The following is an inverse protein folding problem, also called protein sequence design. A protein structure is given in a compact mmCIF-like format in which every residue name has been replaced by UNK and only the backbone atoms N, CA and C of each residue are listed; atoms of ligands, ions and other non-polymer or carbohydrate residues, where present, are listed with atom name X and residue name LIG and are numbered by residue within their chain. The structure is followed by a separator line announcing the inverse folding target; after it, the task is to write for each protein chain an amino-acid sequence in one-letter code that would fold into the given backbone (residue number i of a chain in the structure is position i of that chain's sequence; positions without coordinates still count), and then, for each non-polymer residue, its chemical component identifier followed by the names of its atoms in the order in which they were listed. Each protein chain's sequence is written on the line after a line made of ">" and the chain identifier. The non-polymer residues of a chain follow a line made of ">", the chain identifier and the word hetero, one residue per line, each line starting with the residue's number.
data_IF_860116944415
#
_entry.id   IF_860116944415
#
_cell.length_a   1.000
_cell.length_b   1.000
_cell.length_c   1.000
_cell.angle_alpha   90.00
_cell.angle_beta   90.00
_cell.angle_gamma   90.00
#
_symmetry.space_group_name_H-M   'P 1'
#
loop_
_entity.id
_entity.type
_entity.pdbx_description
1 polymer ?
#
# COMPACT_ATOMS: atom_id res chain seq x y z
N UNK A 1 -36.38 -65.77 16.51
CA UNK A 1 -35.85 -64.22 17.11
C UNK A 1 -35.12 -64.14 16.37
N UNK A 2 -35.78 -62.49 15.46
CA UNK A 2 -34.98 -61.92 14.45
C UNK A 2 -33.92 -60.46 15.26
N UNK A 3 -33.27 -60.57 15.24
CA UNK A 3 -32.54 -58.98 15.47
C UNK A 3 -32.24 -58.08 14.35
N UNK A 4 -33.02 -57.31 14.73
CA UNK A 4 -32.93 -55.51 13.76
C UNK A 4 -32.08 -54.92 13.94
N UNK A 5 -30.98 -54.93 13.02
CA UNK A 5 -30.02 -53.99 13.45
C UNK A 5 -30.28 -52.69 12.48
N UNK A 6 -29.96 -51.30 13.29
CA UNK A 6 -30.80 -50.53 12.75
C UNK A 6 -29.24 -49.71 12.40
N UNK A 7 -28.94 -49.66 11.22
CA UNK A 7 -27.31 -48.88 10.92
C UNK A 7 -28.00 -47.10 10.75
N UNK A 8 -27.35 -46.46 11.64
CA UNK A 8 -27.45 -44.97 11.51
C UNK A 8 -26.92 -44.58 10.86
N UNK A 9 -26.70 -44.33 9.76
CA UNK A 9 -26.48 -43.36 8.72
C UNK A 9 -25.71 -41.82 9.11
N UNK A 10 -24.73 -41.39 9.81
CA UNK A 10 -24.44 -39.98 10.22
C UNK A 10 -24.48 -39.18 9.05
N UNK A 11 -25.32 -38.41 8.18
CA UNK A 11 -24.66 -37.64 7.31
C UNK A 11 -24.22 -36.36 7.52
N UNK A 12 -22.74 -36.07 7.44
CA UNK A 12 -22.10 -35.09 7.74
C UNK A 12 -22.70 -33.79 6.72
N UNK A 13 -22.71 -32.90 6.98
CA UNK A 13 -22.85 -31.95 6.22
C UNK A 13 -21.86 -31.39 6.52
N UNK A 14 -20.97 -31.10 5.42
CA UNK A 14 -20.00 -30.45 4.71
C UNK A 14 -20.25 -28.94 4.25
N UNK A 15 -20.36 -28.32 5.73
CA UNK A 15 -20.84 -26.35 5.43
C UNK A 15 -19.81 -25.95 4.50
N UNK A 16 -19.41 -25.37 3.49
CA UNK A 16 -18.77 -24.42 2.71
C UNK A 16 -18.09 -23.58 4.08
N UNK A 17 -17.07 -23.65 3.76
CA UNK A 17 -16.19 -21.91 4.14
C UNK A 17 -16.67 -21.08 3.33
N UNK A 18 -17.48 -20.27 3.72
CA UNK A 18 -17.26 -18.72 2.88
C UNK A 18 -16.30 -18.19 2.98
N UNK A 19 -15.05 -18.80 2.43
CA UNK A 19 -13.81 -17.81 2.07
C UNK A 19 -14.14 -15.91 1.82
N UNK A 20 -14.44 -15.63 3.00
CA UNK A 20 -15.18 -14.17 2.50
C UNK A 20 -14.17 -13.86 1.61
N UNK A 21 -14.97 -12.97 0.28
CA UNK A 21 -14.36 -12.29 -0.76
C UNK A 21 -13.62 -11.02 0.26
N UNK A 22 -12.70 -10.80 0.54
CA UNK A 22 -12.32 -9.42 0.91
C UNK A 22 -12.75 -8.01 -0.04
N UNK A 23 -13.30 -7.53 0.23
CA UNK A 23 -13.89 -6.91 -0.33
C UNK A 23 -12.85 -5.08 -0.22
N UNK A 24 -12.22 -5.71 -1.33
CA UNK A 24 -10.93 -5.13 -1.63
C UNK A 24 -11.49 -3.48 -2.33
N UNK A 25 -10.99 -2.72 -1.48
CA UNK A 25 -11.34 -0.84 -2.34
C UNK A 25 -10.48 -0.84 -3.29
N UNK A 26 -11.37 -0.45 -4.62
CA UNK A 26 -11.22 0.21 -5.47
C UNK A 26 -10.31 1.56 -5.54
N UNK A 27 -9.27 1.73 -5.39
CA UNK A 27 -8.51 3.21 -4.97
C UNK A 27 -8.52 4.12 -6.85
N UNK A 28 -9.09 3.70 -7.35
CA UNK A 28 -8.57 3.67 -9.29
C UNK A 28 -9.27 5.49 -9.14
N UNK A 29 -8.44 6.18 -9.67
CA UNK A 29 -9.05 7.73 -9.89
C UNK A 29 -8.06 8.60 -10.05
N UNK A 30 -8.89 10.08 -9.92
CA UNK A 30 -7.55 11.05 -9.86
C UNK A 30 -7.65 11.65 -8.27
N UNK A 31 -6.85 11.70 -7.50
CA UNK A 31 -6.97 12.48 -6.01
C UNK A 31 -6.10 13.76 -6.34
N UNK A 32 -6.81 14.84 -5.77
CA UNK A 32 -5.80 15.71 -5.35
C UNK A 32 -5.82 15.82 -3.72
N UNK A 33 -4.75 16.10 -3.43
CA UNK A 33 -4.64 16.57 -1.81
C UNK A 33 -5.24 17.32 -1.30
N UNK A 34 -5.58 17.29 -0.07
CA UNK A 34 -6.41 18.44 0.96
C UNK A 34 -5.14 18.67 1.92
N UNK A 35 -4.91 19.73 2.04
CA UNK A 35 -3.43 20.14 2.50
C UNK A 35 -4.27 20.75 4.01
N UNK A 36 -4.99 20.71 4.02
CA UNK A 36 -6.09 21.28 5.35
C UNK A 36 -6.27 20.27 6.69
N UNK A 37 -5.77 18.77 5.82
CA UNK A 37 -6.38 17.48 6.62
C UNK A 37 -5.19 16.43 6.45
N UNK A 38 -4.30 17.39 5.42
CA UNK A 38 -2.72 16.64 6.22
C UNK A 38 -1.86 17.14 6.86
N UNK A 39 -0.77 16.06 7.36
CA UNK A 39 -0.16 16.72 7.71
C UNK A 39 1.02 17.64 7.54
N UNK A 40 1.50 18.68 7.89
CA UNK A 40 2.51 19.27 7.30
C UNK A 40 3.86 18.85 6.67
N UNK A 41 4.48 19.42 5.78
CA UNK A 41 5.60 19.00 5.20
C UNK A 41 6.75 19.03 6.56
N UNK A 42 8.06 18.03 6.37
CA UNK A 42 8.25 17.58 7.39
C UNK A 42 9.83 19.14 7.51
N UNK A 43 10.06 19.71 8.05
CA UNK A 43 10.71 21.28 8.40
C UNK A 43 11.79 20.25 8.85
N UNK A 44 12.99 21.06 8.36
CA UNK A 44 14.39 21.17 8.44
C UNK A 44 15.03 20.43 7.53
N UNK A 45 14.71 19.34 6.92
CA UNK A 45 15.43 18.24 5.61
C UNK A 45 15.47 19.41 4.60
N UNK A 46 16.71 19.71 4.20
CA UNK A 46 16.52 19.67 2.67
C UNK A 46 16.04 19.11 1.62
N UNK A 47 15.82 19.68 0.63
CA UNK A 47 14.67 19.14 -0.76
C UNK A 47 15.55 17.25 -1.14
N UNK A 48 16.54 17.39 -0.68
CA UNK A 48 17.35 15.92 -1.20
C UNK A 48 17.04 14.54 -0.24
N UNK A 49 16.34 15.05 0.77
CA UNK A 49 15.62 13.61 1.24
C UNK A 49 14.18 13.45 1.79
N UNK A 50 13.54 14.33 1.75
CA UNK A 50 12.20 14.63 1.42
C UNK A 50 11.43 14.69 -0.27
N UNK A 51 10.46 13.47 -0.35
CA UNK A 51 9.93 13.45 -1.36
C UNK A 51 9.13 14.59 -1.20
N UNK A 52 9.22 15.90 -2.47
CA UNK A 52 8.58 16.99 -3.05
C UNK A 52 7.07 16.53 -2.06
N UNK A 53 6.19 17.20 -2.04
CA UNK A 53 4.86 17.54 -1.89
C UNK A 53 3.98 17.31 -2.68
N UNK A 54 3.60 15.95 -2.37
CA UNK A 54 2.50 15.14 -3.37
C UNK A 54 1.47 16.50 -3.71
N UNK A 55 0.90 16.92 -4.93
CA UNK A 55 -0.13 17.53 -5.12
C UNK A 55 -1.39 16.98 -5.63
N UNK A 56 -0.72 15.99 -6.24
CA UNK A 56 -1.80 14.99 -7.13
C UNK A 56 -1.02 13.39 -7.25
N UNK A 57 -2.51 12.59 -6.99
CA UNK A 57 -2.11 10.98 -7.25
C UNK A 57 -2.89 10.61 -8.28
N UNK A 58 -2.74 10.34 -9.00
CA UNK A 58 -3.66 9.09 -10.07
C UNK A 58 -2.73 7.49 -10.17
N UNK A 59 -4.25 7.10 -9.76
CA UNK A 59 -3.88 5.25 -9.44
C UNK A 59 -4.87 4.94 -10.79
N UNK A 60 -4.38 3.65 -11.01
CA UNK A 60 -5.40 2.32 -11.77
C UNK A 60 -4.92 1.43 -11.30
N UNK A 61 -6.14 0.87 -11.05
CA UNK A 61 -6.12 -0.58 -10.47
C UNK A 61 -6.41 -1.56 -11.16
N UNK A 62 -6.20 -2.89 -11.08
CA UNK A 62 -6.76 -3.94 -12.21
C UNK A 62 -6.80 -4.71 -10.68
N UNK A 63 -7.04 -6.20 -11.21
CA UNK A 63 -7.53 -7.28 -10.27
C UNK A 63 -6.12 -7.65 -9.70
N UNK A 64 -4.81 -7.24 -11.11
CA UNK A 64 -3.26 -7.95 -9.94
C UNK A 64 -2.51 -6.60 -10.09
N UNK A 65 -2.32 -5.37 -10.52
CA UNK A 65 -1.56 -4.46 -9.92
C UNK A 65 -2.29 -3.42 -9.90
N UNK A 66 -1.80 -2.25 -9.38
CA UNK A 66 -2.43 -1.00 -8.57
C UNK A 66 -1.08 -0.26 -9.44
N UNK A 67 -1.51 0.94 -10.02
CA UNK A 67 -0.13 2.15 -10.94
C UNK A 67 -0.86 2.96 -10.27
N UNK A 68 0.43 3.73 -9.47
CA UNK A 68 0.10 5.07 -8.67
C UNK A 68 1.21 6.25 -9.41
N UNK A 69 0.90 6.83 -10.10
CA UNK A 69 1.36 8.48 -10.47
C UNK A 69 1.01 9.49 -9.44
N UNK A 70 2.35 9.49 -9.20
CA UNK A 70 2.60 10.84 -8.39
C UNK A 70 3.34 12.21 -8.41
N UNK A 71 2.29 13.18 -8.45
CA UNK A 71 2.97 14.82 -9.18
C UNK A 71 3.25 14.95 -7.59
N UNK A 72 4.32 15.98 -7.91
CA UNK A 72 4.63 16.66 -6.97
C UNK A 72 5.80 17.87 -7.63
N UNK A 73 6.61 18.63 -6.86
CA UNK A 73 7.22 20.04 -7.47
C UNK A 73 8.22 19.72 -8.52
N UNK A 74 8.99 18.47 -8.02
CA UNK A 74 10.08 17.65 -8.70
C UNK A 74 9.66 17.03 -10.30
N UNK A 75 8.33 17.09 -10.51
CA UNK A 75 8.07 16.02 -11.39
C UNK A 75 6.94 15.26 -11.08
N UNK A 76 6.58 14.00 -11.70
CA UNK A 76 5.38 12.64 -11.75
C UNK A 76 6.80 11.75 -11.66
N UNK A 77 6.05 11.14 -10.71
CA UNK A 77 6.77 9.39 -10.26
C UNK A 77 5.89 8.60 -10.59
N UNK A 78 6.43 7.28 -10.86
CA UNK A 78 5.39 6.20 -11.33
C UNK A 78 6.08 4.77 -10.56
N UNK A 79 5.03 4.30 -9.99
CA UNK A 79 5.01 2.95 -9.49
C UNK A 79 4.01 2.12 -9.57
N UNK A 80 4.77 0.80 -9.67
CA UNK A 80 3.84 -0.55 -9.76
C UNK A 80 4.34 -1.29 -8.38
N UNK A 81 2.62 -1.77 -8.22
CA UNK A 81 2.56 -2.67 -7.01
C UNK A 81 1.38 -3.47 -7.55
N UNK A 82 2.28 -5.07 -7.09
CA UNK A 82 1.27 -6.12 -7.30
C UNK A 82 0.34 -6.73 -6.55
N UNK A 83 -0.88 -6.88 -6.71
CA UNK A 83 -1.71 -6.82 -5.87
C UNK A 83 -2.03 -8.77 -5.35
N UNK A 84 -1.30 -9.78 -6.12
CA UNK A 84 -1.26 -10.72 -5.61
C UNK A 84 -0.42 -10.99 -4.47
N UNK A 85 0.24 -9.91 -3.34
CA UNK A 85 0.87 -10.02 -2.40
C UNK A 85 2.78 -10.42 -3.13
N UNK A 86 3.12 -10.86 -4.12
CA UNK A 86 4.13 -11.00 -4.52
C UNK A 86 5.16 -10.01 -4.94
N UNK A 87 6.43 -10.16 -4.67
CA UNK A 87 7.38 -8.69 -4.45
C UNK A 87 7.45 -8.12 -5.82
N UNK A 88 7.39 -6.71 -6.06
CA UNK A 88 7.60 -5.97 -7.00
C UNK A 88 9.16 -5.71 -6.46
N UNK A 89 10.45 -5.20 -7.67
CA UNK A 89 11.61 -5.02 -7.29
C UNK A 89 11.86 -4.08 -8.59
N UNK A 90 12.28 -3.14 -8.00
CA UNK A 90 12.60 -1.88 -8.69
C UNK A 90 14.34 -1.65 -8.86
N UNK A 91 15.09 -1.35 -9.83
CA UNK A 91 16.21 -0.37 -9.90
C UNK A 91 16.32 0.90 -10.78
N UNK A 92 16.52 1.78 -9.59
CA UNK A 92 17.29 2.71 -10.17
C UNK A 92 18.09 3.22 -10.18
N UNK A 93 18.69 4.24 -11.00
CA UNK A 93 19.93 5.19 -10.72
C UNK A 93 20.74 5.23 -9.52
N UNK A 94 19.66 5.48 -8.53
CA UNK A 94 20.49 5.47 -7.18
C UNK A 94 20.19 4.37 -5.83
N UNK A 95 19.61 3.13 -6.75
CA UNK A 95 19.66 1.55 -5.74
C UNK A 95 18.14 0.71 -6.48
N UNK A 96 18.39 -0.04 -5.45
CA UNK A 96 17.28 -1.01 -5.80
C UNK A 96 16.04 -1.03 -4.34
N UNK A 97 14.58 -0.53 -5.05
CA UNK A 97 13.63 -0.97 -3.95
C UNK A 97 13.07 -2.38 -4.18
N UNK A 98 12.24 -3.24 -3.28
CA UNK A 98 11.81 -4.29 -3.15
C UNK A 98 10.24 -3.70 -2.16
N UNK A 99 9.02 -4.07 -2.83
CA UNK A 99 7.75 -3.84 -2.32
C UNK A 99 7.06 -4.83 -2.11
N UNK A 100 6.09 -5.25 -1.17
CA UNK A 100 5.17 -6.32 -1.17
C UNK A 100 3.60 -5.93 -0.66
N UNK A 101 2.89 -5.98 -1.38
CA UNK A 101 1.46 -5.46 -0.95
C UNK A 101 0.80 -6.81 -0.05
N UNK A 102 0.35 -6.43 0.75
CA UNK A 102 -1.32 -7.06 1.51
C UNK A 102 -2.58 -6.35 2.16
N UNK A 103 -3.27 -7.06 2.12
CA UNK A 103 -4.59 -6.53 2.20
C UNK A 103 -5.28 -6.77 3.62
N UNK A 104 -5.81 -5.89 3.99
CA UNK A 104 -6.39 -5.86 5.84
C UNK A 104 -7.76 -5.46 5.60
N UNK A 105 -8.68 -6.00 5.11
CA UNK A 105 -9.93 -5.75 4.95
C UNK A 105 -10.12 -5.25 3.61
N UNK A 106 -10.85 -4.65 3.31
CA UNK A 106 -10.73 -3.06 2.03
C UNK A 106 -8.73 -1.97 2.43
N UNK A 107 -8.24 -2.22 3.23
CA UNK A 107 -6.96 -1.58 3.40
C UNK A 107 -6.12 -1.78 2.61
N UNK A 108 -5.36 -1.11 1.69
CA UNK A 108 -4.32 -2.09 1.63
C UNK A 108 -2.62 -1.24 2.10
N UNK A 109 -1.79 -2.28 1.70
CA UNK A 109 -0.98 -1.74 3.05
C UNK A 109 0.48 -2.04 2.17
N UNK A 110 1.35 -1.37 1.60
CA UNK A 110 2.58 -1.62 1.14
C UNK A 110 3.95 -1.86 1.79
N UNK A 111 4.58 -2.57 1.73
CA UNK A 111 5.95 -2.54 2.71
C UNK A 111 6.84 -2.58 1.33
N UNK A 112 7.67 -1.60 1.80
CA UNK A 112 9.27 -1.77 0.83
C UNK A 112 10.03 -1.31 1.62
N UNK A 113 11.39 -2.08 1.29
CA UNK A 113 12.72 -1.61 1.56
C UNK A 113 12.91 -1.46 0.22
N UNK A 114 14.15 -0.40 0.33
CA UNK A 114 14.72 0.93 -0.39
C UNK A 114 16.21 0.82 0.06
N UNK A 115 16.78 0.31 -0.75
CA UNK A 115 18.80 0.45 -1.42
C UNK A 115 18.93 1.39 -1.23
N UNK A 116 19.56 2.71 -0.98
CA UNK A 116 20.12 3.97 -1.51
C UNK A 116 21.72 3.63 -1.17
N UNK A 117 22.33 4.09 -2.65
CA UNK A 117 23.96 3.74 -2.84
C UNK A 117 23.98 5.30 -3.18
N UNK A 118 25.01 5.34 -2.44
CA UNK A 118 26.10 6.66 -2.46
C UNK A 118 27.69 6.49 -2.64
N UNK A 119 27.84 7.67 -2.57
CA UNK A 119 29.66 7.84 -2.67
C UNK A 119 30.25 7.12 -1.55
N UNK A 120 29.53 7.76 -0.74
CA UNK A 120 29.73 7.34 0.54
C UNK A 120 29.22 5.56 1.59
N UNK A 121 28.46 5.47 0.49
CA UNK A 121 28.66 3.43 1.16
C UNK A 121 26.89 3.60 0.82
N UNK A 122 26.50 2.44 1.17
CA UNK A 122 25.05 2.20 1.03
C UNK A 122 24.11 1.96 2.40
N UNK A 123 23.01 2.27 2.72
CA UNK A 123 21.87 2.29 3.71
C UNK A 123 20.50 1.77 2.82
N UNK A 124 19.48 1.37 4.01
CA UNK A 124 18.12 1.24 4.05
C UNK A 124 16.86 2.15 4.18
N UNK A 125 16.23 1.87 3.58
CA UNK A 125 15.20 2.88 3.84
C UNK A 125 14.12 1.52 4.05
N UNK A 126 13.13 1.52 5.29
CA UNK A 126 12.02 1.00 5.16
C UNK A 126 10.67 1.92 5.23
N UNK A 127 9.76 1.80 4.54
CA UNK A 127 8.66 2.37 4.85
C UNK A 127 7.36 1.50 4.37
N UNK A 128 6.58 1.87 5.52
CA UNK A 128 5.28 1.35 5.44
C UNK A 128 3.93 2.64 4.47
N UNK A 129 3.32 1.54 3.47
CA UNK A 129 2.31 2.97 3.44
C UNK A 129 0.77 1.74 3.14
N UNK A 130 -0.16 2.99 4.01
CA UNK A 130 -1.32 2.32 4.34
C UNK A 130 -2.29 3.14 3.63
N UNK A 131 -3.09 2.55 2.96
CA UNK A 131 -4.12 3.48 1.99
C UNK A 131 -5.58 2.79 2.05
N UNK A 132 -5.95 4.01 2.75
CA UNK A 132 -7.76 3.88 3.22
C UNK A 132 -8.97 4.65 2.63
N UNK A 133 -9.89 4.16 1.97
CA UNK A 133 -10.57 5.05 1.27
C UNK A 133 -12.09 5.02 2.08
N UNK A 134 -12.28 5.83 2.61
CA UNK A 134 -13.81 6.17 2.77
C UNK A 134 -14.55 7.09 1.84
N UNK A 135 -15.57 6.58 0.92
CA UNK A 135 -16.28 7.51 -0.03
C UNK A 135 -15.58 7.84 -0.85
N UNK A 136 -15.40 8.99 -1.19
CA UNK A 136 -14.79 10.46 -1.51
C UNK A 136 -13.32 10.71 -1.39
N UNK A 137 -12.98 10.14 -0.53
CA UNK A 137 -11.74 10.64 0.64
C UNK A 137 -10.58 9.20 0.70
N UNK A 138 -9.26 10.14 0.30
CA UNK A 138 -8.13 9.26 0.11
C UNK A 138 -7.96 9.32 1.23
N UNK A 139 -7.21 8.15 2.56
CA UNK A 139 -6.01 8.96 3.26
C UNK A 139 -4.95 7.64 3.15
N UNK A 140 -3.14 8.22 3.08
CA UNK A 140 -2.30 7.50 3.07
C UNK A 140 -1.51 8.07 4.16
N UNK A 141 -1.58 6.88 5.11
CA UNK A 141 0.02 6.94 5.94
C UNK A 141 1.20 6.08 5.53
N UNK A 142 2.12 6.97 5.55
CA UNK A 142 3.11 6.91 4.83
C UNK A 142 4.27 6.83 5.81
N UNK A 143 4.70 5.57 7.31
CA UNK A 143 5.92 5.62 8.22
C UNK A 143 6.95 5.26 7.40
N UNK A 144 8.16 5.97 8.06
CA UNK A 144 9.55 5.60 7.11
C UNK A 144 11.19 5.43 8.00
N UNK A 145 11.66 4.36 8.25
CA UNK A 145 12.63 4.48 8.83
C UNK A 145 13.97 4.44 8.30
N UNK A 146 14.49 5.28 8.64
CA UNK A 146 16.01 5.79 8.36
C UNK A 146 17.36 5.53 9.15
N UNK A 147 18.19 5.64 8.61
CA UNK A 147 19.16 5.29 10.21
C UNK A 147 19.12 6.93 10.80
N UNK A 148 18.82 7.75 10.55
CA UNK A 148 18.23 9.31 11.08
C UNK A 148 17.35 9.17 11.74
N UNK A 149 15.99 8.21 11.85
CA UNK A 149 15.38 8.02 13.10
C UNK A 149 13.70 7.54 12.32
N UNK A 150 12.75 7.54 12.65
CA UNK A 150 11.52 6.97 11.94
C UNK A 150 10.24 8.64 11.86
N UNK A 151 9.92 8.61 11.03
CA UNK A 151 8.70 9.56 10.43
C UNK A 151 7.93 9.27 10.03
N UNK A 152 6.30 9.49 10.47
CA UNK A 152 5.16 9.20 10.31
C UNK A 152 4.69 10.29 9.62
N UNK A 153 3.73 10.30 8.11
CA UNK A 153 2.75 11.33 7.71
C UNK A 153 1.71 10.69 7.15
N UNK A 154 0.55 11.30 7.58
CA UNK A 154 -0.56 11.51 6.82
C UNK A 154 -0.79 12.34 5.64
N UNK A 155 -1.09 12.36 4.73
CA UNK A 155 -1.58 12.75 3.57
C UNK A 155 -3.17 12.37 3.27
N UNK A 156 -4.36 13.14 2.83
CA UNK A 156 -5.49 13.00 2.99
C UNK A 156 -5.44 13.66 1.60
N UNK A 157 -6.69 12.92 0.34
CA UNK A 157 -7.04 13.05 -0.71
C UNK A 157 -8.35 13.29 -0.79
N UNK A 158 -8.56 14.30 -1.80
CA UNK A 158 -10.27 13.95 -2.23
C UNK A 158 -10.34 13.70 -3.28
N UNK A 159 -11.28 12.84 -4.33
CA UNK A 159 -11.61 12.58 -5.30
C UNK A 159 -11.56 13.99 -6.42
N UNK A 160 -11.10 13.68 -7.43
CA UNK A 160 -10.79 14.89 -8.52
C UNK A 160 -12.02 14.45 -9.32
#
# INVERSE_FOLDING_TARGET
>A
MSRLTIATVALALALPALAGAQNKADFSGTWNVDPAKSDPPPQGRGPAMGGGLTTKLVITQSATELIAVTTNARGETRTVYKLDGSDTNETTPMGTSKSKVSWDGGTLVVNRVQTITTPGGSFEITSKEVYTLEGKVLTLVTSRTMPMGAATRKTVFNKG
#
